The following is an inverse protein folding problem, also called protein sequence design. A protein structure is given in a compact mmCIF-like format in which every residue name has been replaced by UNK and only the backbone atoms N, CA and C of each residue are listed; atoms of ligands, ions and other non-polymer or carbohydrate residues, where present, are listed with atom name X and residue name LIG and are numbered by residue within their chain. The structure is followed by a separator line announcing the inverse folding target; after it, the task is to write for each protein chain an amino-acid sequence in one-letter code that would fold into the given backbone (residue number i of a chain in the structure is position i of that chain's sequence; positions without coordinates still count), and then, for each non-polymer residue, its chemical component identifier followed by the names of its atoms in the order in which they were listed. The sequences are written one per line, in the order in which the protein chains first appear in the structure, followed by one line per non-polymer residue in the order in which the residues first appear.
data_IF_892213152443
#
_entry.id   IF_892213152443
#
_cell.length_a   1.000
_cell.length_b   1.000
_cell.length_c   1.000
_cell.angle_alpha   90.00
_cell.angle_beta   90.00
_cell.angle_gamma   90.00
#
_symmetry.space_group_name_H-M   'P 1'
#
loop_
_entity.id
_entity.type
_entity.pdbx_description
1 polymer ?
#
# COMPACT_ATOMS: atom_id res chain seq x y z
N UNK A 1 14.86 2.90 -8.74
CA UNK A 1 13.77 2.64 -9.68
C UNK A 1 14.28 3.43 -10.75
N UNK A 2 12.76 3.10 -12.12
CA UNK A 2 13.49 3.51 -13.15
C UNK A 2 13.16 4.73 -13.69
N UNK A 3 14.00 5.21 -14.85
CA UNK A 3 13.83 6.75 -14.85
C UNK A 3 12.84 6.94 -16.06
N UNK A 4 11.95 6.13 -16.33
CA UNK A 4 10.49 5.89 -17.37
C UNK A 4 9.66 6.60 -16.13
N UNK A 5 9.73 6.12 -14.70
CA UNK A 5 8.50 6.24 -13.52
C UNK A 5 8.80 7.71 -13.32
N UNK A 6 7.75 8.62 -12.98
CA UNK A 6 7.63 10.22 -12.92
C UNK A 6 8.17 10.54 -11.23
N UNK A 7 8.23 9.82 -10.37
CA UNK A 7 8.95 10.24 -8.95
C UNK A 7 10.14 10.03 -9.13
N UNK A 8 10.96 9.22 -10.68
CA UNK A 8 12.33 9.03 -10.43
C UNK A 8 13.06 10.35 -11.32
N UNK A 9 12.65 10.34 -12.61
CA UNK A 9 12.46 11.01 -13.50
C UNK A 9 12.21 12.73 -13.21
N UNK A 10 11.35 13.17 -12.90
CA UNK A 10 10.97 14.43 -12.82
C UNK A 10 11.03 14.75 -10.97
N UNK A 11 10.62 14.10 -10.20
CA UNK A 11 11.00 14.65 -8.76
C UNK A 11 12.51 13.97 -8.16
N UNK A 12 13.07 13.19 -8.92
CA UNK A 12 14.97 13.09 -8.36
C UNK A 12 15.61 13.67 -9.78
N UNK A 13 15.47 13.37 -11.11
CA UNK A 13 16.92 13.63 -11.71
C UNK A 13 16.75 15.18 -12.17
N UNK A 14 15.45 15.33 -12.54
CA UNK A 14 15.12 16.77 -13.28
C UNK A 14 14.88 17.52 -11.96
N UNK A 15 14.70 17.68 -11.13
CA UNK A 15 14.44 18.39 -9.94
C UNK A 15 16.21 18.67 -9.30
N UNK A 16 17.20 17.89 -9.50
CA UNK A 16 18.03 17.69 -8.85
C UNK A 16 19.04 18.50 -9.78
N UNK A 17 18.69 18.29 -10.92
CA UNK A 17 19.53 19.43 -12.19
C UNK A 17 19.02 20.65 -12.06
N UNK A 18 17.80 20.73 -11.75
CA UNK A 18 17.21 22.12 -11.53
C UNK A 18 17.96 22.97 -10.55
N UNK A 19 18.66 22.32 -9.70
CA UNK A 19 18.91 23.10 -8.45
C UNK A 19 20.53 23.10 -8.20
N UNK A 20 20.82 22.86 -9.53
CA UNK A 20 22.71 22.25 -9.42
C UNK A 20 23.09 21.34 -8.57
N UNK A 21 22.31 20.25 -8.33
CA UNK A 21 22.97 19.19 -7.03
C UNK A 21 23.38 17.81 -8.06
N UNK A 22 24.19 17.03 -7.37
CA UNK A 22 24.39 16.20 -7.84
C UNK A 22 23.35 14.70 -7.90
N UNK A 23 23.34 13.90 -8.95
CA UNK A 23 22.70 12.84 -8.88
C UNK A 23 23.22 11.70 -9.06
N UNK A 24 23.36 10.38 -7.90
CA UNK A 24 24.03 9.71 -8.03
C UNK A 24 23.00 8.27 -8.77
N UNK A 25 23.37 7.77 -9.53
CA UNK A 25 22.36 6.52 -9.37
C UNK A 25 23.05 4.61 -9.81
N UNK A 26 22.58 4.04 -9.12
CA UNK A 26 23.25 2.77 -9.61
C UNK A 26 22.16 1.91 -10.66
N UNK A 27 23.07 1.26 -11.27
CA UNK A 27 22.63 0.47 -12.60
C UNK A 27 21.55 -0.51 -12.04
N UNK A 28 21.35 -1.28 -10.55
CA UNK A 28 20.36 -1.85 -10.26
C UNK A 28 20.22 -1.74 -8.41
N UNK A 29 19.09 -1.88 -8.11
CA UNK A 29 18.78 -1.84 -7.17
C UNK A 29 19.18 -3.20 -5.91
N UNK A 30 20.36 -2.56 -5.08
CA UNK A 30 20.60 -4.34 -4.13
C UNK A 30 20.75 -3.71 -2.81
N UNK A 31 19.87 -4.74 -2.22
CA UNK A 31 19.81 -4.36 -0.51
C UNK A 31 21.05 -4.18 0.40
N UNK A 32 22.01 -5.64 -0.55
CA UNK A 32 23.41 -5.65 0.20
C UNK A 32 24.52 -4.10 -0.57
N UNK A 33 24.09 -3.35 -1.83
CA UNK A 33 24.94 -2.57 -2.26
C UNK A 33 24.79 -1.10 -1.94
N UNK A 34 23.27 -1.03 -1.53
CA UNK A 34 22.72 0.24 -1.46
C UNK A 34 23.02 1.45 -0.29
N UNK A 35 23.55 0.79 0.88
CA UNK A 35 24.63 1.72 1.99
C UNK A 35 26.04 2.04 1.58
N UNK A 36 26.66 0.58 0.55
CA UNK A 36 27.66 1.34 0.17
C UNK A 36 27.69 2.30 -1.03
N UNK A 37 26.86 2.20 -1.80
CA UNK A 37 26.71 3.31 -2.76
C UNK A 37 26.47 4.89 -2.01
N UNK A 38 25.19 4.64 -1.00
CA UNK A 38 25.44 5.92 0.08
C UNK A 38 26.01 6.75 0.34
N UNK A 39 26.94 5.74 0.86
CA UNK A 39 28.04 6.57 1.36
C UNK A 39 29.53 6.55 0.35
N UNK A 40 29.36 6.09 -0.32
CA UNK A 40 30.26 6.13 -1.64
C UNK A 40 30.52 7.87 -2.38
N UNK A 41 29.17 8.11 -2.33
CA UNK A 41 28.42 9.54 -2.94
C UNK A 41 28.40 10.40 -1.81
N UNK A 42 28.51 9.97 -0.85
CA UNK A 42 28.25 10.87 0.14
C UNK A 42 27.27 11.26 0.23
N UNK A 43 25.88 11.00 -0.05
CA UNK A 43 24.30 11.14 -0.37
C UNK A 43 23.79 11.60 1.15
N UNK A 44 23.45 12.81 1.16
CA UNK A 44 22.66 13.37 1.95
C UNK A 44 21.04 13.63 1.60
N UNK A 45 20.53 13.06 0.58
CA UNK A 45 18.81 12.75 0.36
C UNK A 45 19.02 11.16 -0.17
N UNK A 46 18.52 10.11 -0.28
CA UNK A 46 17.74 9.09 -0.73
C UNK A 46 16.26 9.32 -1.15
N UNK A 47 15.61 8.67 -2.47
CA UNK A 47 14.93 8.54 -2.86
C UNK A 47 14.68 6.68 -2.67
N UNK A 48 12.94 6.38 -2.38
CA UNK A 48 12.81 5.39 -1.80
C UNK A 48 10.98 4.98 -2.96
N UNK A 49 10.77 3.67 -3.05
CA UNK A 49 9.41 3.28 -3.28
C UNK A 49 9.19 2.50 -1.78
N UNK A 50 8.10 2.64 -0.86
CA UNK A 50 7.83 1.98 0.10
C UNK A 50 8.47 0.46 0.60
N UNK A 51 8.36 -0.29 -0.70
CA UNK A 51 9.10 -1.59 -0.70
C UNK A 51 10.22 -1.37 -0.72
N UNK A 52 10.81 -0.88 -1.22
CA UNK A 52 12.45 -0.60 -1.45
C UNK A 52 12.92 -0.65 -0.08
N UNK A 53 12.65 0.18 1.09
CA UNK A 53 12.31 0.38 2.49
C UNK A 53 12.39 -1.27 3.33
N UNK A 54 11.06 -1.72 2.65
CA UNK A 54 10.99 -3.18 3.84
C UNK A 54 11.87 -3.78 3.50
N UNK A 55 12.41 -3.85 1.96
CA UNK A 55 13.86 -4.90 1.59
C UNK A 55 14.98 -4.86 2.72
N UNK A 56 15.49 -3.26 2.44
CA UNK A 56 16.28 -2.61 3.02
C UNK A 56 16.33 -3.30 4.57
N UNK A 57 15.04 -2.84 5.31
CA UNK A 57 15.29 -3.51 6.83
C UNK A 57 15.17 -5.32 6.68
N UNK A 58 15.37 -5.85 5.36
CA UNK A 58 14.64 -7.00 5.71
C UNK A 58 16.72 -7.80 5.42
N UNK A 59 17.25 -6.90 4.88
CA UNK A 59 18.66 -7.33 4.96
C UNK A 59 19.39 -6.97 6.59
N UNK A 60 20.42 -8.08 6.24
CA UNK A 60 21.09 -8.45 7.51
C UNK A 60 21.87 -7.02 8.23
N UNK A 61 22.27 -6.58 9.12
CA UNK A 61 23.18 -5.39 10.11
C UNK A 61 24.19 -5.47 8.71
N UNK A 62 24.82 -4.39 8.46
CA UNK A 62 26.37 -4.03 7.95
C UNK A 62 27.27 -3.90 9.00
N UNK A 63 28.50 -4.41 9.06
CA UNK A 63 29.25 -4.51 9.53
C UNK A 63 30.78 -4.38 9.60
N UNK A 64 31.35 -3.39 9.57
CA UNK A 64 32.43 -3.23 9.29
C UNK A 64 33.94 -4.69 9.80
N UNK A 65 34.54 -5.17 8.81
CA UNK A 65 35.28 -6.20 8.87
C UNK A 65 35.97 -6.16 10.09
N UNK A 66 36.82 -4.95 9.78
CA UNK A 66 37.77 -4.39 10.60
C UNK A 66 37.52 -4.53 12.20
N UNK A 67 36.52 -3.81 12.50
CA UNK A 67 36.06 -3.25 13.44
C UNK A 67 35.12 -3.97 14.46
N UNK A 68 33.85 -4.77 13.77
CA UNK A 68 32.89 -5.12 13.90
C UNK A 68 32.20 -3.98 14.25
N UNK A 69 31.77 -2.78 14.23
CA UNK A 69 30.99 -1.30 14.10
C UNK A 69 29.73 -1.60 13.21
N UNK A 70 28.92 -0.97 13.70
CA UNK A 70 27.37 -1.49 12.93
C UNK A 70 27.50 -0.09 11.75
N UNK A 71 27.99 -0.39 10.80
CA UNK A 71 27.62 0.79 9.73
C UNK A 71 26.38 0.99 9.11
N UNK A 72 25.23 0.33 9.50
CA UNK A 72 23.92 1.17 9.62
C UNK A 72 23.35 2.64 9.28
N UNK A 73 23.80 3.09 10.45
CA UNK A 73 23.89 4.54 10.16
C UNK A 73 25.12 5.37 10.18
N UNK A 74 25.90 4.47 9.32
CA UNK A 74 27.46 5.51 9.03
C UNK A 74 27.27 6.10 7.33
N UNK A 75 26.41 7.27 7.67
CA UNK A 75 26.08 8.08 5.80
C UNK A 75 25.61 9.34 6.69
N UNK A 76 25.58 10.21 5.49
CA UNK A 76 25.20 11.95 5.80
C UNK A 76 23.57 11.97 5.38
N UNK A 77 22.69 10.67 5.05
CA UNK A 77 21.39 10.97 4.88
C UNK A 77 20.85 11.69 5.80
N UNK A 78 20.58 13.00 5.38
CA UNK A 78 19.35 13.83 6.29
C UNK A 78 17.70 13.52 5.84
N UNK A 79 17.17 13.20 4.73
CA UNK A 79 16.10 12.82 4.20
C UNK A 79 15.96 11.87 3.54
N UNK A 80 14.99 10.84 3.64
CA UNK A 80 13.94 10.05 2.99
C UNK A 80 13.25 10.36 1.92
N UNK A 81 13.48 10.54 0.86
CA UNK A 81 12.24 10.96 -0.17
C UNK A 81 11.51 10.04 -1.05
N UNK A 82 10.32 9.92 -0.75
CA UNK A 82 9.37 8.91 -1.78
C UNK A 82 7.71 8.33 -1.70
N UNK A 83 7.39 7.69 -1.97
CA UNK A 83 6.16 7.32 -2.04
C UNK A 83 5.37 5.80 -1.56
N UNK A 84 4.60 5.62 -0.33
CA UNK A 84 3.92 4.74 -0.35
C UNK A 84 4.99 3.73 0.79
N UNK A 85 5.61 4.66 1.74
CA UNK A 85 6.08 4.65 2.86
C UNK A 85 4.82 3.61 3.93
N UNK A 86 5.01 2.61 4.24
CA UNK A 86 3.46 2.52 5.02
C UNK A 86 4.13 2.17 6.52
N UNK A 87 3.36 2.42 7.51
CA UNK A 87 3.22 2.77 8.73
C UNK A 87 4.03 2.08 9.96
N UNK A 88 3.88 0.34 9.35
CA UNK A 88 4.63 -0.83 10.05
C UNK A 88 5.78 -0.62 9.39
N UNK A 89 6.59 0.02 8.42
CA UNK A 89 8.16 0.21 8.10
C UNK A 89 8.61 1.41 8.58
N UNK A 90 8.10 2.65 8.82
CA UNK A 90 8.25 4.10 8.68
C UNK A 90 9.28 4.34 9.72
N UNK A 91 8.68 3.49 11.47
CA UNK A 91 9.42 4.31 12.21
C UNK A 91 11.00 2.87 12.62
N UNK A 92 10.39 1.58 12.18
CA UNK A 92 11.46 0.40 12.09
C UNK A 92 12.90 1.08 11.18
N UNK A 93 12.50 2.03 9.84
CA UNK A 93 13.36 2.21 8.60
C UNK A 93 14.26 3.74 9.21
N UNK A 94 13.77 4.51 9.98
CA UNK A 94 13.96 5.71 10.54
C UNK A 94 15.14 5.53 11.81
N UNK A 95 14.35 4.34 12.39
CA UNK A 95 15.30 4.00 13.78
C UNK A 95 16.58 3.21 13.21
N UNK A 96 16.40 2.17 12.14
CA UNK A 96 17.73 1.40 12.18
C UNK A 96 18.48 2.14 11.57
N UNK A 97 18.32 2.85 10.73
CA UNK A 97 19.46 3.72 9.73
C UNK A 97 19.42 5.27 9.57
N UNK A 98 19.12 5.57 11.00
CA UNK A 98 18.81 6.89 11.69
C UNK A 98 18.77 8.12 10.95
N UNK A 99 17.61 8.25 9.86
CA UNK A 99 17.53 8.66 9.25
C UNK A 99 16.51 9.64 9.71
N UNK A 100 16.75 11.05 10.05
CA UNK A 100 16.03 12.40 10.99
C UNK A 100 14.79 12.73 10.00
N UNK A 101 14.30 12.67 8.64
CA UNK A 101 13.31 13.21 8.11
C UNK A 101 13.11 12.07 7.03
N UNK A 102 11.63 11.92 7.00
CA UNK A 102 11.01 11.11 5.86
C UNK A 102 10.61 12.67 5.32
N UNK A 103 10.35 12.55 3.72
CA UNK A 103 9.13 13.54 3.02
C UNK A 103 8.80 12.39 2.25
N UNK A 104 6.95 11.97 2.50
CA UNK A 104 6.40 11.73 1.73
C UNK A 104 5.42 12.53 0.70
N UNK A 105 5.88 11.69 -0.35
CA UNK A 105 4.41 12.33 -1.82
C UNK A 105 3.37 11.65 -2.03
N UNK A 106 2.45 11.89 -2.38
CA UNK A 106 1.55 11.21 -2.90
C UNK A 106 0.93 11.72 -4.30
N UNK A 107 0.51 11.53 -5.37
CA UNK A 107 0.04 12.02 -6.32
C UNK A 107 0.27 11.10 -7.40
N UNK A 108 -0.73 10.90 -8.61
CA UNK A 108 -0.58 10.00 -9.60
C UNK A 108 0.05 10.90 -10.81
N UNK A 109 -0.17 10.15 -11.69
CA UNK A 109 1.05 10.35 -13.09
C UNK A 109 0.35 11.04 -14.09
N UNK A 110 -1.29 10.72 -13.94
CA UNK A 110 -1.81 11.05 -14.90
C UNK A 110 -2.76 12.61 -14.42
N UNK A 111 -2.25 12.77 -12.95
CA UNK A 111 -3.13 14.14 -11.92
C UNK A 111 -2.09 15.23 -11.81
N UNK A 112 -2.87 16.25 -12.45
CA UNK A 112 -1.41 17.27 -12.07
C UNK A 112 -1.47 17.60 -10.39
N UNK A 113 -1.88 16.84 -9.76
CA UNK A 113 -2.05 17.46 -8.21
C UNK A 113 -1.24 16.11 -7.75
N UNK A 114 -0.49 17.15 -6.47
CA UNK A 114 0.74 16.07 -5.30
C UNK A 114 0.01 16.95 -3.83
N UNK A 115 0.49 15.69 -2.85
CA UNK A 115 0.51 16.14 -1.70
C UNK A 115 1.57 15.70 -0.65
N UNK A 116 2.39 16.64 0.03
CA UNK A 116 3.40 16.69 0.29
C UNK A 116 3.27 16.03 2.30
N UNK A 117 4.15 15.38 3.26
CA UNK A 117 4.48 15.27 4.58
C UNK A 117 6.14 15.31 4.24
N UNK A 118 6.75 16.20 5.33
CA UNK A 118 7.86 16.27 5.66
C UNK A 118 7.59 15.83 6.86
N UNK A 119 8.22 15.09 7.31
CA UNK A 119 8.21 14.15 8.80
C UNK A 119 9.49 14.51 9.77
N UNK A 120 9.48 14.98 10.41
CA UNK A 120 10.76 14.57 11.54
C UNK A 120 10.58 13.82 12.69
N UNK A 121 9.32 13.99 13.04
CA UNK A 121 8.90 13.49 14.36
C UNK A 121 7.57 12.46 13.59
N UNK A 122 6.82 11.56 15.13
CA UNK A 122 5.89 10.55 14.97
C UNK A 122 4.59 11.34 14.42
N UNK A 123 4.65 12.55 14.86
CA UNK A 123 3.31 13.56 14.36
C UNK A 123 2.88 13.39 12.97
N UNK A 124 3.62 13.25 11.89
CA UNK A 124 3.49 12.95 10.72
C UNK A 124 3.31 11.82 10.35
N UNK A 125 3.50 10.28 11.36
CA UNK A 125 3.76 9.52 10.89
C UNK A 125 2.57 8.27 9.74
N UNK A 126 2.77 7.96 8.60
CA UNK A 126 1.86 7.29 7.76
C UNK A 126 1.23 7.87 6.94
N UNK A 127 1.29 9.63 7.38
CA UNK A 127 0.42 10.55 6.60
C UNK A 127 1.31 10.82 4.99
N UNK A 128 0.25 10.52 4.13
CA UNK A 128 0.53 11.06 2.52
C UNK A 128 0.77 12.79 1.96
N UNK A 129 0.09 13.39 3.03
CA UNK A 129 0.03 15.35 2.81
C UNK A 129 -0.54 15.17 4.30
N UNK A 130 0.22 17.08 4.25
CA UNK A 130 0.14 17.44 5.34
C UNK A 130 -0.34 18.95 4.66
N UNK A 131 -1.77 19.84 5.48
CA UNK A 131 -1.94 20.88 5.19
C UNK A 131 -1.58 22.16 6.08
N UNK A 132 -1.43 23.22 5.84
CA UNK A 132 -1.77 23.66 7.24
C UNK A 132 -3.06 24.77 6.90
N UNK A 133 -3.63 25.79 8.07
CA UNK A 133 -4.79 26.13 7.99
C UNK A 133 -4.68 27.44 6.90
N UNK A 134 -3.74 27.69 6.40
CA UNK A 134 -3.76 29.02 5.45
C UNK A 134 -3.70 28.39 3.79
N UNK A 135 -2.84 27.45 3.55
CA UNK A 135 -3.13 26.41 2.39
C UNK A 135 -4.46 25.85 1.91
N UNK A 136 -5.24 25.34 3.49
CA UNK A 136 -6.85 24.90 3.02
C UNK A 136 -7.41 25.95 2.81
N UNK A 137 -7.40 27.39 3.04
CA UNK A 137 -8.28 27.57 2.91
C UNK A 137 -7.69 28.51 1.64
N UNK A 138 -7.06 28.73 0.88
CA UNK A 138 -6.70 28.77 -0.43
C UNK A 138 -6.69 27.59 -1.07
N UNK A 139 -6.35 26.43 -1.40
CA UNK A 139 -6.43 25.16 -1.78
C UNK A 139 -7.30 24.15 -1.79
N UNK A 140 -8.15 24.50 0.08
CA UNK A 140 -8.93 23.64 0.19
C UNK A 140 -10.27 23.29 -0.97
N UNK A 141 -10.69 24.12 -1.70
CA UNK A 141 -11.73 24.05 -2.48
C UNK A 141 -11.29 23.31 -3.73
N UNK A 142 -9.80 23.07 -4.12
CA UNK A 142 -9.21 22.12 -5.30
C UNK A 142 -9.66 20.55 -4.86
N UNK A 143 -9.89 20.52 -3.60
CA UNK A 143 -10.12 18.82 -3.31
C UNK A 143 -10.83 18.73 -2.83
N UNK A 144 -11.34 17.62 -2.30
CA UNK A 144 -12.77 17.04 -1.87
C UNK A 144 -12.33 15.28 -1.87
N UNK A 145 -13.07 14.88 -0.72
CA UNK A 145 -13.40 13.57 -0.34
C UNK A 145 -14.73 13.03 -0.32
N UNK A 146 -14.90 12.21 -0.72
CA UNK A 146 -16.69 11.87 -1.47
C UNK A 146 -16.62 10.66 -0.58
N UNK A 147 -18.21 10.47 -0.20
CA UNK A 147 -18.64 9.21 -0.33
C UNK A 147 -18.71 8.13 -1.13
N UNK A 148 -18.60 7.07 -1.47
CA UNK A 148 -18.40 6.12 -1.91
C UNK A 148 -19.37 4.82 -2.09
N UNK A 149 -19.94 4.39 -2.68
CA UNK A 149 -20.93 3.56 -3.03
C UNK A 149 -20.10 2.02 -3.11
N UNK A 150 -19.78 1.06 -2.10
CA UNK A 150 -18.94 0.11 -2.06
C UNK A 150 -19.60 -0.67 -2.91
N UNK A 151 -20.91 -0.97 -3.75
CA UNK A 151 -21.59 -2.15 -4.16
C UNK A 151 -21.21 -1.36 -5.76
N UNK A 152 -21.10 -0.10 -6.10
CA UNK A 152 -20.95 0.16 -7.30
C UNK A 152 -19.37 0.63 -8.10
N UNK A 153 -18.49 0.74 -6.90
CA UNK A 153 -17.13 1.57 -6.80
C UNK A 153 -17.10 3.29 -7.13
N UNK A 154 -18.85 3.88 -6.92
CA UNK A 154 -18.81 5.11 -7.53
C UNK A 154 -18.89 6.04 -6.45
N UNK A 155 -18.66 7.32 -6.46
CA UNK A 155 -19.13 8.57 -5.89
C UNK A 155 -20.69 8.32 -5.20
N UNK A 156 -21.14 8.40 -4.20
CA UNK A 156 -22.29 7.65 -3.76
C UNK A 156 -23.01 10.00 -4.37
N UNK A 157 -24.27 9.53 -4.67
CA UNK A 157 -24.95 10.85 -4.79
C UNK A 157 -25.99 11.28 -4.02
N UNK A 158 -26.65 12.02 -3.69
CA UNK A 158 -27.86 12.41 -3.36
C UNK A 158 -29.24 11.89 -3.97
N UNK A 159 -29.92 11.34 -3.45
CA UNK A 159 -31.03 11.45 -4.58
C UNK A 159 -31.66 12.47 -5.31
N UNK A 160 -31.79 13.72 -4.13
CA UNK A 160 -32.65 14.93 -4.41
C UNK A 160 -31.67 15.83 -5.04
N UNK A 161 -30.59 15.95 -4.63
CA UNK A 161 -30.03 17.07 -5.21
C UNK A 161 -29.27 16.92 -6.53
N UNK A 162 -28.49 14.89 -6.52
CA UNK A 162 -27.93 14.57 -7.75
C UNK A 162 -26.47 14.92 -7.50
N UNK A 163 -26.32 15.40 -6.22
CA UNK A 163 -24.43 16.02 -6.36
C UNK A 163 -24.05 15.01 -5.21
N UNK A 164 -22.77 14.75 -4.85
CA UNK A 164 -22.23 14.12 -4.24
C UNK A 164 -21.93 14.94 -3.20
N UNK A 165 -22.20 14.27 -1.76
CA UNK A 165 -21.63 14.30 -0.58
C UNK A 165 -20.14 14.18 0.09
N UNK A 166 -19.59 15.33 1.06
CA UNK A 166 -18.38 14.70 1.22
C UNK A 166 -18.87 14.00 2.50
N UNK A 167 -17.37 13.21 2.74
CA UNK A 167 -17.33 12.60 3.55
C UNK A 167 -16.80 14.16 5.38
N UNK A 168 -17.38 13.64 6.37
CA UNK A 168 -16.70 14.57 7.60
C UNK A 168 -15.31 13.90 7.77
N UNK A 169 -14.59 14.77 8.79
CA UNK A 169 -13.11 14.34 8.97
C UNK A 169 -13.57 13.31 9.84
N UNK A 170 -11.95 12.56 9.31
CA UNK A 170 -11.98 11.01 9.88
C UNK A 170 -12.28 9.89 9.41
N UNK A 171 -13.67 10.10 8.10
CA UNK A 171 -14.13 9.44 7.75
C UNK A 171 -13.41 9.10 6.47
N UNK A 172 -13.20 8.04 6.13
CA UNK A 172 -12.59 7.24 4.39
C UNK A 172 -13.48 7.58 3.31
N UNK A 173 -13.00 7.86 2.37
CA UNK A 173 -13.96 8.25 0.96
C UNK A 173 -12.81 8.88 0.01
N UNK A 174 -13.47 8.90 -1.31
CA UNK A 174 -12.47 8.65 -2.60
C UNK A 174 -12.08 10.12 -2.82
N UNK A 175 -11.14 10.61 -3.04
CA UNK A 175 -10.24 11.32 -3.67
C UNK A 175 -10.25 12.27 -4.42
N UNK A 176 -11.26 13.45 -4.69
CA UNK A 176 -11.04 14.00 -6.06
C UNK A 176 -10.53 15.10 -6.28
N UNK A 177 -9.81 15.66 -7.31
CA UNK A 177 -9.31 17.09 -7.35
C UNK A 177 -10.08 18.05 -8.82
N UNK A 178 -10.33 19.28 -8.48
CA UNK A 178 -11.26 19.83 -9.07
C UNK A 178 -10.26 20.29 -10.56
N UNK A 179 -11.04 20.01 -11.22
CA UNK A 179 -10.49 20.45 -12.71
C UNK A 179 -11.04 21.29 -13.45
N UNK A 180 -10.68 22.62 -14.53
CA UNK A 180 -11.41 23.60 -14.85
C UNK A 180 -12.03 23.08 -16.11
N UNK A 181 -13.75 23.37 -15.62
CA UNK A 181 -14.65 22.87 -16.30
C UNK A 181 -14.45 23.43 -17.95
N UNK A 182 -13.81 24.57 -18.03
CA UNK A 182 -13.53 25.05 -19.52
C UNK A 182 -13.01 24.30 -20.01
N UNK A 183 -11.68 23.82 -19.65
CA UNK A 183 -10.14 23.33 -20.35
C UNK A 183 -9.64 22.01 -19.40
N UNK A 184 -10.50 20.92 -19.63
CA UNK A 184 -10.26 19.95 -18.22
C UNK A 184 -8.81 19.44 -19.22
N UNK A 185 -8.64 19.10 -20.53
CA UNK A 185 -7.68 19.12 -20.90
C UNK A 185 -5.74 19.81 -20.81
N UNK A 186 -6.15 21.04 -20.01
CA UNK A 186 -4.79 21.12 -19.23
C UNK A 186 -4.24 21.00 -18.10
N UNK A 187 -5.38 20.23 -17.41
CA UNK A 187 -5.16 19.38 -16.06
C UNK A 187 -5.18 17.88 -16.40
N UNK A 188 -5.94 17.01 -17.65
CA UNK A 188 -5.99 15.78 -17.29
C UNK A 188 -6.15 15.71 -19.00
N UNK A 189 -4.97 15.23 -19.58
CA UNK A 189 -5.00 14.90 -21.10
C UNK A 189 -5.68 13.53 -21.51
N UNK A 190 -5.94 12.50 -20.01
CA UNK A 190 -6.57 11.65 -20.77
C UNK A 190 -5.36 10.06 -20.77
N UNK A 191 -5.84 8.94 -20.95
CA UNK A 191 -4.88 8.01 -21.46
C UNK A 191 -5.42 7.61 -23.24
N UNK A 192 -3.84 7.66 -23.80
CA UNK A 192 -3.14 7.56 -24.69
C UNK A 192 -4.37 6.69 -25.54
N UNK A 193 -5.20 6.84 -26.76
CA UNK A 193 -5.97 5.47 -27.05
C UNK A 193 -7.01 5.19 -26.40
N UNK A 194 -7.37 5.39 -25.23
CA UNK A 194 -8.37 5.01 -24.25
C UNK A 194 -9.70 6.17 -24.15
N UNK A 195 -10.36 6.34 -24.63
CA UNK A 195 -11.33 7.32 -24.41
C UNK A 195 -12.39 7.48 -23.03
N UNK A 196 -12.74 6.03 -22.95
CA UNK A 196 -13.46 5.08 -21.81
C UNK A 196 -13.16 5.46 -20.67
N UNK A 197 -11.66 4.45 -20.66
CA UNK A 197 -10.96 5.17 -19.41
C UNK A 197 -10.72 6.91 -19.24
N UNK A 198 -10.46 7.35 -20.20
CA UNK A 198 -10.51 8.68 -20.11
C UNK A 198 -11.72 9.03 -19.48
N UNK A 199 -12.80 9.16 -19.82
CA UNK A 199 -14.19 9.59 -19.57
C UNK A 199 -14.40 8.86 -18.18
N UNK A 200 -14.01 7.71 -17.82
CA UNK A 200 -14.49 7.34 -16.53
C UNK A 200 -13.43 8.02 -15.38
N UNK A 201 -12.91 9.09 -15.81
CA UNK A 201 -11.62 9.53 -14.22
C UNK A 201 -12.29 11.00 -14.44
N UNK A 202 -13.37 11.31 -15.23
CA UNK A 202 -14.31 12.83 -15.19
C UNK A 202 -15.56 12.64 -14.63
N UNK A 203 -15.71 13.32 -13.55
CA UNK A 203 -16.88 13.41 -13.29
C UNK A 203 -17.37 14.97 -13.49
N UNK A 204 -18.66 15.23 -13.78
CA UNK A 204 -18.93 16.37 -13.78
C UNK A 204 -20.25 16.38 -12.58
N UNK A 205 -21.00 17.80 -12.55
CA UNK A 205 -21.67 18.15 -11.63
C UNK A 205 -21.58 17.04 -10.51
N UNK A 206 -20.52 17.44 -9.41
CA UNK A 206 -20.10 16.67 -8.41
C UNK A 206 -20.70 17.53 -7.17
N UNK A 207 -20.67 18.83 -7.36
CA UNK A 207 -20.72 19.71 -6.02
C UNK A 207 -21.76 20.99 -6.64
N UNK A 208 -22.24 20.93 -7.72
CA UNK A 208 -22.71 22.29 -8.27
C UNK A 208 -22.40 21.65 -9.68
N UNK A 209 -23.80 22.56 -10.83
CA UNK A 209 -24.25 22.37 -11.82
C UNK A 209 -22.58 23.39 -12.32
N UNK A 210 -22.39 21.93 -13.66
CA UNK A 210 -21.07 22.62 -14.30
C UNK A 210 -19.39 22.54 -13.54
N UNK A 211 -19.04 22.01 -12.65
CA UNK A 211 -18.16 21.53 -11.71
C UNK A 211 -18.05 20.45 -12.96
N UNK A 212 -16.70 20.31 -12.69
CA UNK A 212 -15.70 19.21 -13.49
C UNK A 212 -14.64 18.61 -12.05
N UNK A 213 -14.60 17.52 -11.81
CA UNK A 213 -13.58 16.77 -11.12
C UNK A 213 -13.27 15.69 -11.16
N UNK A 214 -11.71 15.25 -11.27
CA UNK A 214 -10.52 14.03 -11.42
C UNK A 214 -11.21 13.21 -10.39
N UNK A 215 -11.04 11.77 -10.73
CA UNK A 215 -11.29 10.87 -9.76
C UNK A 215 -9.84 10.28 -9.98
N UNK A 216 -9.25 9.94 -8.22
CA UNK A 216 -8.08 9.49 -8.51
C UNK A 216 -8.55 7.60 -7.83
N UNK A 217 -9.51 7.17 -7.71
CA UNK A 217 -9.81 6.04 -7.73
C UNK A 217 -9.26 5.19 -6.13
N UNK A 218 -8.63 6.32 -5.60
CA UNK A 218 -8.25 5.98 -4.14
C UNK A 218 -8.98 6.66 -2.80
N UNK A 219 -9.18 5.63 -1.52
CA UNK A 219 -9.20 6.31 -0.46
C UNK A 219 -8.67 6.44 0.27
N UNK A 220 -9.10 7.85 0.65
CA UNK A 220 -7.91 8.58 1.73
C UNK A 220 -9.01 9.19 2.61
N UNK A 221 -8.62 9.47 3.75
CA UNK A 221 -8.68 10.32 5.10
C UNK A 221 -8.31 11.86 5.48
N UNK A 222 -8.98 12.26 5.60
CA UNK A 222 -8.38 13.81 6.39
C UNK A 222 -8.59 13.62 7.73
N UNK A 223 -7.55 13.64 8.86
CA UNK A 223 -8.02 13.74 10.56
C UNK A 223 -8.29 15.52 10.60
N UNK A 224 -8.51 15.14 11.85
CA UNK A 224 -9.11 16.61 12.70
C UNK A 224 -7.50 17.74 12.68
N UNK A 225 -6.10 16.95 12.05
CA UNK A 225 -5.24 17.70 12.27
C UNK A 225 -4.73 18.26 10.81
N UNK A 226 -5.28 17.61 9.96
CA UNK A 226 -5.11 18.39 8.36
C UNK A 226 -3.52 17.22 7.90
N UNK A 227 -3.60 16.16 8.24
CA UNK A 227 -2.96 14.87 7.72
C UNK A 227 -3.84 14.29 6.72
N UNK A 228 -3.46 13.93 5.85
CA UNK A 228 -4.01 12.94 4.87
C UNK A 228 -2.93 11.40 5.04
N UNK A 229 -4.39 10.51 5.13
CA UNK A 229 -4.19 9.43 5.02
C UNK A 229 -4.59 8.81 3.82
N UNK A 230 -3.68 7.49 2.90
CA UNK A 230 -4.46 6.68 2.27
C UNK A 230 -4.72 5.43 2.67
N UNK A 231 -5.98 5.02 2.06
CA UNK A 231 -6.46 4.04 2.97
C UNK A 231 -6.77 3.02 2.24
N UNK A 232 -6.72 3.03 1.07
CA UNK A 232 -6.89 1.58 -0.09
C UNK A 232 -7.14 2.50 -1.03
N UNK A 233 -6.97 1.48 -2.07
CA UNK A 233 -7.34 1.69 -3.88
C UNK A 233 -9.02 1.36 -3.37
N UNK A 234 -10.36 1.86 -4.66
CA UNK A 234 -11.36 1.69 -5.01
C UNK A 234 -10.98 0.35 -5.86
N UNK A 235 -11.44 -0.43 -6.07
CA UNK A 235 -11.22 -2.01 -6.51
C UNK A 235 -10.26 -2.82 -5.77
N UNK A 236 -9.46 -2.42 -4.77
CA UNK A 236 -8.87 -2.88 -3.93
C UNK A 236 -9.51 -3.50 -3.02
N UNK A 237 -10.18 -2.92 -2.05
CA UNK A 237 -11.04 -3.04 -1.22
C UNK A 237 -12.13 -4.15 -1.27
N UNK A 238 -12.37 -5.00 -0.35
CA UNK A 238 -13.34 -5.89 -0.98
C UNK A 238 -14.59 -5.96 1.07
N UNK A 239 -15.99 -6.82 -0.32
CA UNK A 239 -16.88 -6.96 1.00
C UNK A 239 -16.90 -8.06 1.31
N UNK A 240 -16.71 -7.92 2.88
CA UNK A 240 -17.43 -9.22 3.51
C UNK A 240 -18.38 -9.31 4.84
N UNK A 241 -19.34 -10.59 4.48
CA UNK A 241 -20.59 -10.43 5.60
C UNK A 241 -20.76 -8.47 5.99
N UNK A 242 -20.98 -8.15 4.77
CA UNK A 242 -22.09 -6.59 4.80
C UNK A 242 -21.14 -5.63 4.95
N UNK A 243 -19.49 -5.61 5.40
CA UNK A 243 -18.47 -4.76 5.91
C UNK A 243 -17.42 -4.58 5.01
N UNK A 244 -17.23 -3.43 5.16
CA UNK A 244 -16.31 -2.97 4.21
C UNK A 244 -14.40 -3.48 4.40
N UNK A 245 -13.41 -3.96 4.15
CA UNK A 245 -12.47 -4.11 4.09
C UNK A 245 -11.24 -3.48 3.41
N UNK A 246 -10.33 -2.71 4.64
CA UNK A 246 -8.69 -2.10 3.32
C UNK A 246 -8.20 -3.41 3.37
N UNK A 247 -7.71 -3.93 2.07
CA UNK A 247 -6.49 -4.43 1.91
C UNK A 247 -5.63 -4.30 2.86
N UNK A 248 -4.80 -2.27 2.45
CA UNK A 248 -4.04 -2.18 3.05
C UNK A 248 -4.27 -1.99 4.84
N UNK A 249 -5.14 -1.83 5.47
CA UNK A 249 -5.11 -1.89 6.65
C UNK A 249 -4.63 -3.74 7.23
N UNK A 250 -5.73 -4.51 6.68
CA UNK A 250 -5.40 -6.13 6.79
C UNK A 250 -3.65 -6.20 7.00
N UNK A 251 -3.16 -5.89 5.69
CA UNK A 251 -1.73 -6.08 5.00
C UNK A 251 -0.77 -5.13 5.85
N UNK A 252 -1.48 -4.07 6.86
CA UNK A 252 -0.67 -3.41 7.70
C UNK A 252 -0.73 -4.49 9.05
N UNK A 253 -1.72 -4.67 9.59
CA UNK A 253 -1.96 -5.71 10.86
C UNK A 253 -0.88 -6.78 10.90
N UNK A 254 -1.06 -7.65 9.72
CA UNK A 254 -0.46 -8.92 9.14
C UNK A 254 1.23 -8.25 8.90
N UNK A 255 1.65 -7.53 8.65
CA UNK A 255 3.04 -7.07 8.86
C UNK A 255 3.28 -6.70 9.45
N UNK A 256 3.01 -6.31 10.66
CA UNK A 256 3.55 -5.91 12.22
C UNK A 256 4.06 -7.16 12.78
N UNK A 257 3.42 -8.51 12.35
CA UNK A 257 4.07 -9.73 13.13
C UNK A 257 4.93 -10.02 12.76
N UNK A 258 6.32 -10.59 14.04
CA UNK A 258 7.39 -10.28 14.07
C UNK A 258 8.23 -11.65 12.89
N UNK A 259 7.24 -12.59 12.68
CA UNK A 259 7.86 -13.50 12.21
C UNK A 259 7.31 -13.18 10.42
N UNK A 260 6.32 -12.25 10.00
CA UNK A 260 6.23 -12.09 8.63
C UNK A 260 7.21 -11.32 7.99
N UNK A 261 7.89 -11.79 7.11
CA UNK A 261 8.70 -10.59 6.27
C UNK A 261 7.62 -9.63 5.17
N UNK A 262 6.92 -9.94 4.32
CA UNK A 262 5.61 -9.39 3.47
C UNK A 262 4.62 -9.82 3.48
N UNK A 263 3.78 -9.09 3.44
CA UNK A 263 2.22 -9.32 3.15
C UNK A 263 1.16 -9.05 2.35
N UNK A 264 0.64 -9.50 1.33
CA UNK A 264 -0.08 -8.57 0.49
C UNK A 264 -1.90 -9.12 0.74
N UNK A 265 -2.62 -7.94 0.67
CA UNK A 265 -4.24 -8.73 1.25
C UNK A 265 -4.77 -8.44 0.00
N UNK A 266 -5.78 -9.30 -0.56
CA UNK A 266 -7.04 -9.47 -1.65
C UNK A 266 -7.85 -10.24 -1.38
N UNK A 267 -9.34 -10.23 -1.34
CA UNK A 267 -10.37 -10.41 -1.49
C UNK A 267 -10.53 -11.68 -2.21
N UNK A 268 -10.94 -12.80 -2.14
CA UNK A 268 -10.93 -14.16 -2.57
C UNK A 268 -12.51 -14.30 -2.60
N UNK A 269 -13.35 -14.90 -3.95
CA UNK A 269 -14.60 -15.59 -3.85
C UNK A 269 -14.64 -17.08 -3.17
N UNK A 270 -16.02 -17.34 -2.05
CA UNK A 270 -15.72 -18.28 -1.78
C UNK A 270 -17.16 -18.61 -1.96
N UNK A 271 -16.95 -20.27 -2.45
CA UNK A 271 -18.30 -20.92 -2.69
C UNK A 271 -19.60 -21.05 -1.73
N UNK A 272 -20.86 -20.66 -1.91
CA UNK A 272 -22.09 -20.08 -1.11
C UNK A 272 -21.94 -18.98 -0.22
N UNK A 273 -21.46 -17.75 -0.43
CA UNK A 273 -21.04 -16.85 0.54
C UNK A 273 -21.26 -15.33 -0.41
N UNK A 274 -21.95 -14.69 0.12
CA UNK A 274 -21.80 -13.38 -0.25
C UNK A 274 -20.62 -12.79 -0.60
N UNK A 275 -20.20 -11.78 -1.24
CA UNK A 275 -18.83 -10.91 -1.02
C UNK A 275 -17.77 -12.01 -1.52
N UNK A 276 -16.52 -11.39 -0.56
CA UNK A 276 -15.15 -11.54 -1.31
C UNK A 276 -14.45 -11.54 0.38
N UNK A 277 -14.20 -13.05 1.06
CA UNK A 277 -13.29 -13.21 1.62
C UNK A 277 -11.64 -13.46 1.93
N UNK A 278 -11.05 -12.18 3.20
CA UNK A 278 -9.86 -11.85 3.49
C UNK A 278 -8.56 -13.07 3.04
N UNK A 279 -7.88 -12.44 1.91
CA UNK A 279 -6.57 -13.71 1.87
C UNK A 279 -5.50 -12.66 1.77
N UNK A 280 -5.04 -13.17 3.00
CA UNK A 280 -3.39 -12.26 3.06
C UNK A 280 -2.55 -13.92 2.47
N UNK A 281 -1.75 -13.25 1.39
CA UNK A 281 -0.76 -13.81 0.40
C UNK A 281 0.47 -13.29 2.00
N UNK A 282 1.67 -14.12 2.23
CA UNK A 282 2.29 -13.56 3.25
C UNK A 282 3.64 -14.70 2.58
N UNK A 283 5.21 -13.36 2.76
CA UNK A 283 6.44 -14.44 3.03
C UNK A 283 6.66 -14.33 4.58
N UNK A 284 6.86 -15.69 4.99
CA UNK A 284 7.60 -15.49 6.72
C UNK A 284 9.36 -14.98 6.35
N UNK A 285 10.00 -14.85 7.26
CA UNK A 285 11.59 -14.63 7.42
C UNK A 285 11.83 -16.00 7.75
N UNK A 286 12.97 -16.64 7.41
CA UNK A 286 13.65 -17.92 7.01
C UNK A 286 13.68 -18.14 8.39
N UNK A 287 14.10 -17.07 9.71
CA UNK A 287 13.85 -18.03 11.36
C UNK A 287 12.40 -18.42 11.51
N UNK A 288 11.70 -17.90 10.88
CA UNK A 288 10.40 -18.14 11.07
C UNK A 288 8.99 -19.52 10.49
N UNK A 289 10.45 -20.08 9.64
CA UNK A 289 9.82 -21.33 9.00
C UNK A 289 10.23 -22.46 9.21
N UNK A 290 10.02 -23.64 9.19
CA UNK A 290 10.55 -24.88 9.32
C UNK A 290 11.99 -25.42 8.45
N UNK A 291 13.23 -26.12 8.17
CA UNK A 291 13.64 -26.32 7.20
C UNK A 291 13.11 -26.63 5.87
N UNK A 292 13.79 -26.76 4.76
CA UNK A 292 13.21 -26.88 3.64
C UNK A 292 13.04 -28.75 3.23
N UNK A 293 13.77 -29.44 4.64
CA UNK A 293 13.45 -30.92 4.68
C UNK A 293 12.36 -31.22 4.95
N UNK A 294 11.87 -30.16 6.30
CA UNK A 294 10.24 -30.31 6.89
C UNK A 294 9.08 -29.50 6.08
N UNK A 295 9.70 -28.98 5.11
CA UNK A 295 8.64 -28.80 3.76
C UNK A 295 8.83 -26.79 3.53
N UNK A 296 9.28 -26.42 4.79
CA UNK A 296 9.73 -24.46 4.13
C UNK A 296 8.46 -23.99 4.72
N UNK A 297 7.62 -24.56 5.19
CA UNK A 297 6.41 -23.78 6.10
C UNK A 297 6.76 -23.48 7.54
N UNK A 298 5.68 -22.28 8.08
CA UNK A 298 5.69 -22.04 9.36
C UNK A 298 5.03 -23.20 10.00
N UNK A 299 5.60 -23.10 11.03
CA UNK A 299 5.51 -23.58 12.79
C UNK A 299 4.17 -23.84 13.17
N UNK A 300 3.39 -25.08 13.72
CA UNK A 300 1.91 -24.54 14.10
C UNK A 300 2.07 -23.31 15.20
N UNK A 301 3.28 -23.46 16.00
CA UNK A 301 3.04 -22.23 17.03
C UNK A 301 3.38 -20.85 15.92
N UNK A 302 3.91 -20.98 15.17
CA UNK A 302 3.81 -19.43 14.36
C UNK A 302 2.54 -19.07 13.62
N UNK A 303 1.61 -20.07 13.15
CA UNK A 303 0.44 -19.74 12.07
C UNK A 303 -0.59 -19.86 13.26
N UNK A 304 -0.20 -20.19 15.07
CA UNK A 304 -1.36 -19.90 15.94
C UNK A 304 -0.86 -18.63 16.49
N UNK A 305 0.36 -18.00 16.72
CA UNK A 305 0.66 -16.38 17.27
C UNK A 305 0.33 -15.51 16.39
N UNK A 306 0.31 -16.02 14.79
CA UNK A 306 -0.22 -15.03 13.56
C UNK A 306 -1.64 -14.83 14.22
N UNK A 307 -2.62 -15.98 14.43
CA UNK A 307 -3.71 -16.36 14.17
C UNK A 307 -4.59 -14.92 15.57
N UNK A 308 -3.65 -15.11 16.39
CA UNK A 308 -3.66 -14.31 17.65
C UNK A 308 -3.56 -12.90 17.14
N UNK A 309 -2.61 -12.69 16.77
CA UNK A 309 -1.72 -11.51 16.65
C UNK A 309 -2.86 -10.52 15.55
N UNK A 310 -3.67 -10.79 14.29
CA UNK A 310 -4.88 -10.40 14.20
C UNK A 310 -5.94 -10.12 14.13
N UNK A 311 -6.22 -11.49 15.25
CA UNK A 311 -7.72 -11.17 15.84
C UNK A 311 -6.92 -10.30 17.14
N UNK A 312 -6.15 -9.52 17.53
CA UNK A 312 -5.94 -8.20 17.99
C UNK A 312 -5.95 -6.79 17.53
N UNK A 313 -5.87 -6.74 16.33
CA UNK A 313 -5.33 -5.58 15.64
C UNK A 313 -6.57 -5.59 14.50
N UNK A 314 -7.49 -7.03 14.15
CA UNK A 314 -8.48 -6.27 13.07
C UNK A 314 -9.52 -6.73 14.05
N UNK A 315 -10.69 -6.05 13.49
CA UNK A 315 -12.40 -6.62 14.03
C UNK A 315 -12.32 -7.80 13.36
N UNK A 316 -13.56 -8.63 13.63
CA UNK A 316 -13.84 -9.67 12.80
C UNK A 316 -14.07 -10.04 11.25
N UNK A 317 -14.80 -8.77 11.15
CA UNK A 317 -15.44 -8.92 9.43
C UNK A 317 -13.50 -8.65 8.83
N UNK A 318 -12.58 -8.27 9.45
CA UNK A 318 -11.25 -7.57 8.39
C UNK A 318 -10.44 -9.16 8.88
N UNK A 319 -10.77 -10.03 9.41
CA UNK A 319 -9.93 -10.91 9.45
C UNK A 319 -9.34 -11.83 8.38
N UNK A 320 -8.31 -11.62 8.36
CA UNK A 320 -8.16 -12.95 6.85
C UNK A 320 -7.99 -14.20 7.29
N UNK A 321 -9.24 -14.94 6.30
CA UNK A 321 -9.95 -15.95 6.85
C UNK A 321 -9.01 -16.91 5.68
N UNK A 322 -7.94 -16.59 4.63
CA UNK A 322 -6.74 -17.28 4.50
C UNK A 322 -6.03 -16.76 4.42
N UNK A 323 -4.79 -17.61 4.14
CA UNK A 323 -3.67 -17.37 4.71
C UNK A 323 -2.75 -18.10 3.11
N UNK A 324 -2.05 -17.58 2.38
CA UNK A 324 -1.60 -18.01 1.44
C UNK A 324 0.41 -17.82 2.01
N UNK A 325 1.09 -19.12 1.82
CA UNK A 325 2.36 -18.59 2.05
C UNK A 325 3.26 -18.96 1.01
N UNK A 326 3.49 -17.93 0.40
CA UNK A 326 4.22 -17.75 -0.92
C UNK A 326 5.30 -18.42 -1.30
N UNK A 327 6.20 -19.66 -1.78
CA UNK A 327 6.61 -19.96 -2.18
C UNK A 327 7.94 -19.36 -3.20
N UNK A 328 9.17 -19.40 -2.68
CA UNK A 328 9.77 -18.32 -3.84
C UNK A 328 10.53 -17.30 -3.37
N UNK A 329 10.15 -16.37 -1.78
CA UNK A 329 10.76 -15.66 -1.08
C UNK A 329 10.73 -14.41 -1.08
N UNK A 330 9.31 -14.32 -2.63
CA UNK A 330 9.13 -12.89 -2.67
C UNK A 330 7.58 -12.51 -3.51
N UNK A 331 6.86 -11.81 -3.10
CA UNK A 331 5.56 -11.38 -3.69
C UNK A 331 5.72 -10.65 -5.09
N UNK A 332 4.98 -11.31 -6.17
CA UNK A 332 5.31 -10.22 -7.29
C UNK A 332 5.01 -8.95 -7.71
N UNK A 333 6.04 -8.41 -8.12
CA UNK A 333 6.25 -6.72 -8.15
C UNK A 333 5.97 -6.37 -9.10
N UNK A 334 5.65 -5.03 -9.84
CA UNK A 334 5.84 -3.91 -10.76
C UNK A 334 6.79 -3.97 -10.95
N UNK A 335 7.62 -3.58 -12.10
CA UNK A 335 8.78 -2.67 -12.61
C UNK A 335 8.88 -1.74 -11.28
N UNK A 336 8.17 -1.15 -11.05
CA UNK A 336 8.42 0.32 -10.13
C UNK A 336 7.70 -0.56 -8.21
N UNK A 337 8.24 -1.85 -8.32
CA UNK A 337 8.53 -2.13 -7.06
C UNK A 337 7.16 -2.32 -6.26
N UNK A 338 5.94 -2.31 -6.41
CA UNK A 338 4.41 -1.95 -6.11
C UNK A 338 3.78 -3.56 -6.03
N UNK A 339 3.29 -3.89 -5.24
CA UNK A 339 3.03 -5.66 -5.03
C UNK A 339 1.65 -5.37 -6.40
N UNK A 340 1.49 -6.76 -6.71
CA UNK A 340 0.81 -7.09 -7.64
C UNK A 340 -0.49 -7.91 -6.65
N UNK A 341 -1.92 -7.72 -7.02
CA UNK A 341 -3.21 -8.51 -6.96
C UNK A 341 -3.57 -9.05 -7.42
N UNK A 342 -3.39 -8.81 -8.88
CA UNK A 342 -4.26 -9.03 -9.83
C UNK A 342 -4.12 -10.90 -10.11
N UNK A 343 -3.01 -11.23 -10.33
CA UNK A 343 -3.03 -12.81 -10.40
C UNK A 343 -3.34 -13.66 -8.76
N UNK A 344 -2.81 -12.81 -7.69
CA UNK A 344 -3.04 -13.65 -6.75
C UNK A 344 -4.79 -13.52 -6.61
N UNK A 345 -5.51 -12.68 -6.97
CA UNK A 345 -7.53 -12.58 -6.89
C UNK A 345 -7.44 -13.57 -7.79
N UNK A 346 -7.04 -13.49 -9.47
CA UNK A 346 -7.41 -14.66 -10.78
C UNK A 346 -7.22 -16.13 -10.45
N UNK A 347 -6.09 -16.48 -9.32
CA UNK A 347 -5.91 -17.50 -8.69
C UNK A 347 -6.55 -18.42 -7.47
N UNK A 348 -6.91 -17.09 -6.73
CA UNK A 348 -7.83 -17.57 -5.42
C UNK A 348 -7.11 -18.19 -4.53
N UNK A 349 -7.81 -18.96 -3.62
CA UNK A 349 -7.45 -20.14 -3.09
C UNK A 349 -8.26 -21.64 -3.52
N UNK A 350 -8.74 -21.55 -4.26
CA UNK A 350 -8.59 -22.94 -4.79
C UNK A 350 -7.29 -24.15 -4.86
N UNK A 351 -7.44 -25.65 -4.18
CA UNK A 351 -6.34 -26.51 -4.39
C UNK A 351 -5.76 -26.29 -5.87
N UNK A 352 -4.93 -26.43 -6.05
CA UNK A 352 -4.33 -27.12 -7.97
C UNK A 352 -4.27 -25.79 -8.37
N UNK A 353 -4.62 -24.26 -8.08
CA UNK A 353 -4.72 -23.30 -8.77
C UNK A 353 -3.86 -22.38 -8.25
N UNK A 354 -2.89 -22.32 -6.91
CA UNK A 354 -2.48 -22.13 -6.64
C UNK A 354 -0.71 -21.85 -6.54
N UNK A 355 -0.28 -22.68 -7.61
CA UNK A 355 0.61 -23.03 -7.87
C UNK A 355 1.59 -23.80 -6.72
N UNK A 356 2.98 -23.48 -6.63
CA UNK A 356 3.56 -24.17 -5.06
C UNK A 356 3.00 -23.64 -4.13
N UNK A 357 2.56 -22.47 -4.02
CA UNK A 357 1.91 -22.03 -2.97
C UNK A 357 0.54 -22.32 -1.94
N UNK A 358 1.12 -22.41 -0.76
CA UNK A 358 0.12 -23.47 0.38
C UNK A 358 -0.55 -22.66 0.99
N UNK A 359 -1.96 -22.92 1.14
CA UNK A 359 -3.12 -21.84 1.64
C UNK A 359 -3.48 -23.07 2.71
N UNK A 360 -3.72 -21.92 3.95
CA UNK A 360 -3.82 -21.90 5.29
C UNK A 360 -5.09 -21.17 5.31
N UNK A 361 -6.62 -21.91 6.22
CA UNK A 361 -7.68 -21.07 6.19
C UNK A 361 -7.80 -20.77 8.21
N UNK A 362 -8.24 -19.56 8.72
CA UNK A 362 -8.58 -19.58 10.19
C UNK A 362 -9.54 -20.47 10.80
N UNK A 363 -8.96 -21.58 11.19
CA UNK A 363 -9.88 -22.41 12.06
C UNK A 363 -9.55 -22.11 13.88
N UNK A 364 -10.85 -21.81 14.55
CA UNK A 364 -10.84 -21.80 15.68
C UNK A 364 -9.82 -20.71 15.73
N UNK A 365 -8.61 -21.08 17.10
CA UNK A 365 -7.43 -20.06 17.44
C UNK A 365 -6.55 -20.17 16.37
N UNK A 366 -6.22 -20.61 15.10
CA UNK A 366 -4.67 -20.76 14.47
C UNK A 366 -5.29 -20.86 12.83
N UNK A 367 -4.02 -21.02 11.98
CA UNK A 367 -4.61 -21.09 10.75
C UNK A 367 -4.09 -22.68 10.61
N UNK A 368 -4.94 -23.12 10.01
CA UNK A 368 -4.51 -24.96 9.43
C UNK A 368 -4.29 -24.51 7.90
N UNK A 369 -3.88 -25.62 7.61
CA UNK A 369 -3.91 -26.62 6.24
C UNK A 369 -5.04 -26.50 5.41
N UNK A 370 -5.05 -25.61 4.51
CA UNK A 370 -6.26 -25.80 3.73
C UNK A 370 -6.48 -26.68 2.64
N UNK A 371 -7.21 -27.45 2.48
CA UNK A 371 -6.95 -28.76 1.34
C UNK A 371 -8.08 -29.06 0.48
N UNK A 372 -8.21 -29.87 -0.45
CA UNK A 372 -8.92 -30.49 -1.57
C UNK A 372 -10.17 -30.63 -0.84
N UNK A 373 -10.43 -31.57 -0.03
CA UNK A 373 -11.45 -31.71 1.14
C UNK A 373 -12.31 -30.49 1.30
N UNK A 374 -11.55 -29.46 1.85
CA UNK A 374 -11.86 -28.41 2.42
C UNK A 374 -12.47 -27.84 1.71
N UNK A 375 -12.18 -27.87 0.12
CA UNK A 375 -12.54 -26.63 -0.79
C UNK A 375 -13.79 -27.36 -1.03
N UNK A 376 -13.81 -28.52 -1.22
CA UNK A 376 -15.30 -29.51 -1.51
C UNK A 376 -16.08 -29.14 -0.44
N UNK A 377 -16.20 -29.33 0.89
CA UNK A 377 -16.69 -29.36 2.10
C UNK A 377 -17.39 -27.66 1.76
N UNK A 378 -16.78 -26.57 1.55
CA UNK A 378 -17.09 -25.10 1.10
C UNK A 378 -18.07 -25.38 0.06
N UNK A 379 -17.77 -25.41 -1.18
CA UNK A 379 -18.75 -25.81 -2.06
C UNK A 379 -19.78 -26.44 -1.82
N UNK A 380 -20.19 -27.83 -1.35
CA UNK A 380 -21.20 -28.40 -0.83
C UNK A 380 -22.19 -27.76 0.55
N UNK A 381 -21.72 -27.09 0.97
CA UNK A 381 -22.70 -26.00 2.23
C UNK A 381 -22.35 -26.45 3.37
N UNK A 382 -21.63 -27.54 3.64
CA UNK A 382 -21.39 -28.64 4.97
C UNK A 382 -20.08 -27.19 5.85
N UNK A 383 -19.80 -26.59 5.84
CA UNK A 383 -18.74 -25.29 6.16
C UNK A 383 -19.01 -23.92 6.27
N UNK A 384 -19.61 -23.62 7.50
CA UNK A 384 -19.88 -21.96 7.07
C UNK A 384 -18.44 -21.02 7.59
N UNK A 385 -18.33 -20.05 7.32
CA UNK A 385 -17.27 -19.51 7.48
C UNK A 385 -17.83 -17.96 8.31
#
# INVERSE_FOLDING_TARGET
MPLYHSTAMLMGFSHTLSVGATFAMSRKFSTSAFWDDVRKHNANIIQYVGETCRYLLSAPTRTDPATGENLDRKHSVRVAFGNGLRPDVWNRFKDRFGIPAIAEFYGATEGSFATWNLSRNDFGMGAIGRSGALYNLIMGRSLAIVEVDHDTELPRRDPKTNFCRRVPRGEPGELLFRLPPGDVASRFQGYYGDKDATSKKIMLDVFRKGDAWFRTGDVVRWDTENRLYFNDRIGDTFRWKSENVSTAEVAQVVGLHPAVLEANVYGVEVPGHEGRAGCAAVVFKPEAVLPAAAGGLPSEQTLRALAGHVRRGLPRYALPLFLRVVKGGAIQTTGTNKQQKTSLRSEGVQPGRTGEDVVFWLRGDSYVRFRAEDWSALQGGRVKL
#
